data_IF_786057480335
#
_entry.id   IF_786057480335
#
_cell.length_a   1.000
_cell.length_b   1.000
_cell.length_c   1.000
_cell.angle_alpha   90.00
_cell.angle_beta   90.00
_cell.angle_gamma   90.00
#
_symmetry.space_group_name_H-M   'P 1'
#
loop_
_entity.id
_entity.type
_entity.pdbx_description
1 polymer ?
#
# COMPACT_ATOMS: atom_id res chain seq x y z
N UNK A 1 19.70 -29.60 15.15
CA UNK A 1 19.35 -27.91 15.45
C UNK A 1 20.08 -27.19 14.06
N UNK A 2 19.57 -27.16 13.22
CA UNK A 2 20.27 -26.15 11.98
C UNK A 2 19.73 -24.78 12.12
N UNK A 3 21.17 -23.80 12.47
CA UNK A 3 20.93 -22.40 12.84
C UNK A 3 20.64 -21.99 10.99
N UNK A 4 19.24 -21.34 11.52
CA UNK A 4 19.45 -20.87 10.12
C UNK A 4 20.16 -19.53 9.97
N UNK A 5 21.39 -19.49 8.81
CA UNK A 5 22.31 -18.15 8.70
C UNK A 5 21.69 -16.90 8.67
N UNK A 6 21.76 -16.54 9.44
CA UNK A 6 21.25 -14.96 9.16
C UNK A 6 22.08 -14.15 7.92
N UNK A 7 20.86 -14.37 6.98
CA UNK A 7 21.46 -13.63 5.63
C UNK A 7 20.91 -12.39 5.88
N UNK A 8 21.77 -11.72 4.88
CA UNK A 8 21.85 -9.73 4.70
C UNK A 8 20.50 -9.33 5.09
N UNK A 9 20.53 -8.53 5.94
CA UNK A 9 19.31 -7.43 6.47
C UNK A 9 19.92 -6.09 6.01
N UNK A 10 18.40 -5.60 5.22
CA UNK A 10 18.29 -4.08 5.57
C UNK A 10 17.42 -3.14 6.33
N UNK A 11 17.88 -2.05 6.45
CA UNK A 11 17.25 -1.31 7.57
C UNK A 11 16.57 0.00 7.17
N UNK A 12 15.40 0.12 6.86
CA UNK A 12 14.54 1.18 6.55
C UNK A 12 13.95 2.17 7.96
N UNK A 13 13.91 3.29 7.77
CA UNK A 13 12.91 4.48 9.04
C UNK A 13 11.71 4.68 8.25
N UNK A 14 10.92 4.66 8.45
CA UNK A 14 9.65 4.94 7.98
C UNK A 14 8.83 5.66 9.12
N UNK A 15 8.47 6.70 8.77
CA UNK A 15 8.08 7.82 9.49
C UNK A 15 6.37 7.59 8.67
N UNK A 16 4.72 7.66 9.89
CA UNK A 16 3.77 7.66 9.67
C UNK A 16 3.47 9.28 10.37
N UNK A 17 2.58 10.05 10.07
CA UNK A 17 1.86 11.25 10.60
C UNK A 17 2.03 11.20 12.26
N UNK A 18 1.76 9.98 12.64
CA UNK A 18 1.00 10.00 13.81
C UNK A 18 2.47 8.31 14.51
N UNK A 19 3.28 8.13 13.93
CA UNK A 19 4.40 7.24 14.79
C UNK A 19 5.53 6.98 13.90
N UNK A 20 6.74 7.40 14.34
CA UNK A 20 7.98 6.67 13.97
C UNK A 20 8.20 5.09 14.09
N UNK A 21 8.08 4.40 12.67
CA UNK A 21 8.26 3.36 12.77
C UNK A 21 9.77 3.02 12.25
N UNK A 22 10.36 2.23 13.44
CA UNK A 22 11.52 1.53 12.59
C UNK A 22 11.15 0.64 11.67
N UNK A 23 11.53 -0.25 10.35
CA UNK A 23 11.45 -1.65 9.55
C UNK A 23 12.38 -2.03 9.36
N UNK A 24 12.89 -3.13 9.80
CA UNK A 24 14.04 -4.17 8.99
C UNK A 24 13.71 -5.10 8.31
N UNK A 25 14.14 -5.13 7.26
CA UNK A 25 14.20 -6.56 6.36
C UNK A 25 15.09 -7.22 6.28
N UNK A 26 14.45 -8.71 6.64
CA UNK A 26 15.88 -9.79 6.61
C UNK A 26 15.36 -10.84 5.23
N UNK A 27 16.27 -11.39 4.60
CA UNK A 27 15.91 -11.99 3.48
C UNK A 27 16.72 -13.37 3.64
N UNK A 28 16.18 -14.23 3.10
CA UNK A 28 16.31 -16.03 3.43
C UNK A 28 16.07 -16.78 1.69
N UNK A 29 16.50 -17.56 1.78
CA UNK A 29 16.06 -18.77 0.37
C UNK A 29 14.92 -19.25 1.43
N UNK A 30 13.68 -19.40 0.62
CA UNK A 30 13.17 -20.04 0.83
C UNK A 30 13.37 -21.11 1.52
N UNK A 31 13.03 -22.15 2.89
CA UNK A 31 13.02 -23.64 3.06
C UNK A 31 12.49 -24.47 2.58
N UNK A 32 12.72 -25.22 2.25
CA UNK A 32 12.11 -26.38 1.49
C UNK A 32 11.22 -27.19 1.85
N UNK A 33 10.35 -26.84 3.35
CA UNK A 33 9.22 -26.94 3.66
C UNK A 33 8.26 -26.20 3.17
N UNK A 34 8.22 -25.03 3.02
CA UNK A 34 7.11 -24.33 2.32
C UNK A 34 6.45 -24.89 0.79
N UNK A 35 6.07 -25.32 1.28
CA UNK A 35 5.11 -26.36 0.37
C UNK A 35 4.17 -25.51 -1.06
N UNK A 36 5.04 -23.86 -1.35
CA UNK A 36 4.54 -22.90 -1.74
C UNK A 36 5.13 -22.97 -3.42
N UNK A 37 5.12 -23.37 -4.29
CA UNK A 37 5.26 -23.68 -5.57
C UNK A 37 5.49 -22.10 -6.13
N UNK A 38 6.82 -21.91 -6.32
CA UNK A 38 7.04 -20.85 -6.57
C UNK A 38 7.82 -19.67 -5.63
N UNK A 39 8.10 -20.19 -4.60
CA UNK A 39 8.39 -19.74 -3.01
C UNK A 39 9.70 -19.98 -3.02
N UNK A 40 10.72 -18.50 -3.67
CA UNK A 40 12.21 -18.65 -3.82
C UNK A 40 13.13 -17.65 -2.52
N UNK A 41 12.07 -16.53 -2.16
CA UNK A 41 12.86 -16.01 -0.83
C UNK A 41 11.76 -16.05 -0.15
N UNK A 42 11.73 -15.88 1.06
CA UNK A 42 10.97 -15.42 2.26
C UNK A 42 11.91 -13.93 3.18
N UNK A 43 11.43 -13.02 3.26
CA UNK A 43 11.78 -11.92 3.74
C UNK A 43 10.71 -11.68 5.00
N UNK A 44 11.75 -11.34 6.25
CA UNK A 44 10.69 -11.05 7.74
C UNK A 44 11.10 -9.95 7.86
N UNK A 45 10.02 -9.30 7.76
CA UNK A 45 9.54 -7.32 7.89
C UNK A 45 9.33 -7.61 9.45
N UNK A 46 10.07 -6.42 10.46
CA UNK A 46 10.31 -6.21 12.17
C UNK A 46 9.95 -5.21 12.28
N UNK A 47 8.15 -4.71 12.17
CA UNK A 47 8.55 -2.91 13.14
C UNK A 47 8.66 -3.31 14.89
N UNK A 48 9.35 -2.34 15.10
CA UNK A 48 9.10 -1.27 16.26
C UNK A 48 9.35 -0.24 16.84
N UNK A 49 8.69 0.00 17.75
CA UNK A 49 7.93 1.45 18.34
C UNK A 49 7.03 2.38 18.15
N UNK A 50 5.84 1.88 18.94
CA UNK A 50 4.57 3.49 19.06
C UNK A 50 4.93 3.92 20.16
N UNK A 51 4.71 5.36 20.16
CA UNK A 51 4.74 6.10 21.65
C UNK A 51 5.74 5.96 22.47
N UNK A 52 6.95 5.48 22.56
CA UNK A 52 7.72 4.82 23.07
C UNK A 52 7.89 3.50 24.02
N UNK A 53 6.69 3.24 23.28
CA UNK A 53 6.91 1.16 23.71
C UNK A 53 6.97 0.53 22.31
N UNK A 54 7.86 -0.46 22.34
CA UNK A 54 8.30 -1.58 21.39
C UNK A 54 7.56 -2.44 21.24
N UNK A 55 6.71 -2.04 20.78
CA UNK A 55 5.89 -3.78 19.90
C UNK A 55 6.68 -4.20 18.47
N UNK A 56 6.73 -5.57 18.39
CA UNK A 56 6.78 -6.69 17.30
C UNK A 56 5.80 -6.29 16.91
N UNK A 57 5.76 -6.29 15.36
CA UNK A 57 4.78 -6.77 14.02
C UNK A 57 5.83 -7.63 13.26
N UNK A 58 5.75 -9.19 13.26
CA UNK A 58 6.51 -9.45 12.21
C UNK A 58 5.79 -10.54 10.99
N UNK A 59 5.86 -10.13 9.84
CA UNK A 59 5.36 -9.65 8.47
C UNK A 59 6.47 -10.41 7.55
N UNK A 60 6.19 -11.89 6.99
CA UNK A 60 6.28 -12.85 5.99
C UNK A 60 6.02 -12.39 4.69
N UNK A 61 6.69 -12.11 3.20
CA UNK A 61 6.68 -11.84 2.43
C UNK A 61 7.57 -12.76 1.83
N UNK A 62 6.81 -13.39 0.53
CA UNK A 62 7.24 -14.46 -0.01
C UNK A 62 7.30 -14.16 -1.38
N UNK A 63 8.59 -14.46 -2.62
CA UNK A 63 8.78 -13.90 -3.55
C UNK A 63 9.24 -14.90 -4.93
N UNK A 64 8.84 -15.12 -5.53
CA UNK A 64 9.22 -16.09 -6.71
C UNK A 64 10.90 -15.40 -7.38
N UNK A 65 11.04 -14.05 -7.48
CA UNK A 65 12.33 -13.45 -7.42
C UNK A 65 13.65 -14.54 -6.60
N UNK A 66 14.05 -14.78 -6.89
CA UNK A 66 15.58 -15.32 -6.14
C UNK A 66 16.50 -14.62 -5.90
N UNK A 67 16.43 -13.54 -7.05
CA UNK A 67 17.90 -12.49 -6.74
C UNK A 67 17.20 -11.18 -5.94
N UNK A 68 16.16 -10.81 -6.17
CA UNK A 68 15.73 -9.60 -4.97
C UNK A 68 16.53 -9.55 -4.29
N UNK A 69 16.83 -8.38 -4.25
CA UNK A 69 18.01 -8.06 -2.71
C UNK A 69 17.17 -7.34 -1.74
N UNK A 70 17.22 -7.13 -0.32
CA UNK A 70 16.50 -6.37 0.47
C UNK A 70 16.26 -5.49 -0.09
N UNK A 71 16.54 -4.18 0.02
CA UNK A 71 16.51 -2.96 -0.73
C UNK A 71 15.19 -2.91 -1.75
N UNK A 72 15.25 -4.08 -2.72
CA UNK A 72 14.29 -4.21 -3.60
C UNK A 72 13.33 -4.40 -3.09
N UNK A 73 13.00 -5.72 -2.44
CA UNK A 73 12.15 -5.71 -1.74
C UNK A 73 11.76 -4.87 -0.41
N UNK A 74 12.32 -4.16 -0.51
CA UNK A 74 12.03 -2.90 0.89
C UNK A 74 11.37 -2.05 -0.45
N UNK A 75 11.86 -1.76 -1.11
CA UNK A 75 10.89 -0.86 -2.72
C UNK A 75 9.52 -1.55 -2.47
N UNK A 76 9.60 -2.79 -3.18
CA UNK A 76 8.02 -3.22 -3.38
C UNK A 76 6.98 -2.62 -1.96
N UNK A 77 7.79 -3.88 -0.93
CA UNK A 77 6.81 -3.59 0.06
C UNK A 77 6.17 -1.52 0.37
N UNK A 78 6.75 -1.01 0.11
CA UNK A 78 7.04 0.79 0.47
C UNK A 78 5.72 0.76 -1.01
N UNK A 79 6.20 0.86 -1.67
CA UNK A 79 4.90 0.94 -3.14
C UNK A 79 4.21 0.12 -3.19
N UNK A 80 3.77 -1.13 -2.47
CA UNK A 80 2.79 -1.78 -2.39
C UNK A 80 2.01 -0.93 -0.99
N UNK A 81 2.73 -0.36 -0.02
CA UNK A 81 1.72 -0.02 0.98
C UNK A 81 1.02 1.57 0.79
N UNK A 82 1.55 2.24 -0.47
CA UNK A 82 1.36 3.60 -1.30
C UNK A 82 -0.05 2.80 -1.66
N UNK A 83 -0.25 1.83 -2.51
CA UNK A 83 -1.96 1.51 -2.60
C UNK A 83 -2.42 1.74 -1.56
N UNK A 84 -2.38 1.16 -0.74
CA UNK A 84 -3.53 1.41 0.54
C UNK A 84 -3.31 2.59 1.64
N UNK A 85 -2.38 3.48 1.14
CA UNK A 85 -2.48 4.56 1.67
C UNK A 85 -2.83 5.91 0.69
N UNK A 86 -2.81 5.42 -0.50
CA UNK A 86 -3.25 6.75 -1.73
C UNK A 86 -4.31 6.28 -2.51
N UNK A 87 -4.90 4.95 -2.34
CA UNK A 87 -5.92 4.59 -2.99
C UNK A 87 -7.11 4.30 -1.69
N UNK A 88 -6.90 3.18 -0.87
CA UNK A 88 -8.30 3.22 0.27
C UNK A 88 -8.46 4.02 1.20
N UNK A 89 -7.67 4.87 1.76
CA UNK A 89 -7.30 5.93 2.47
C UNK A 89 -8.12 6.74 2.29
N UNK A 90 -8.11 7.00 0.71
CA UNK A 90 -8.79 8.55 0.02
C UNK A 90 -9.91 7.77 0.11
N UNK A 91 -10.14 6.58 -0.44
CA UNK A 91 -11.79 5.97 -0.67
C UNK A 91 -12.28 6.36 0.87
N UNK A 92 -11.72 6.04 1.70
CA UNK A 92 -12.78 5.65 3.30
C UNK A 92 -12.84 6.66 3.08
N UNK A 93 -11.79 8.26 3.97
CA UNK A 93 -11.86 9.31 3.97
C UNK A 93 -13.16 10.27 2.97
N UNK A 94 -12.15 10.60 1.72
CA UNK A 94 -12.64 11.60 1.42
C UNK A 94 -13.94 10.97 0.57
N UNK A 95 -14.34 10.00 0.20
CA UNK A 95 -15.52 9.46 -0.70
C UNK A 95 -16.76 8.69 0.26
N UNK A 96 -16.05 8.06 1.61
CA UNK A 96 -16.80 7.75 2.81
C UNK A 96 -17.27 6.59 2.43
N UNK A 97 -16.54 5.60 1.93
CA UNK A 97 -16.60 4.17 1.37
C UNK A 97 -17.16 3.06 2.18
N UNK A 98 -16.73 3.42 3.58
CA UNK A 98 -17.53 2.30 4.34
C UNK A 98 -18.77 2.92 5.17
N UNK A 99 -19.52 3.87 4.83
CA UNK A 99 -19.95 4.47 4.92
C UNK A 99 -21.78 4.49 3.97
N UNK A 100 -21.11 3.57 2.77
CA UNK A 100 -21.97 3.78 1.78
C UNK A 100 -23.18 2.41 2.04
N UNK A 101 -24.17 2.91 1.94
CA UNK A 101 -25.66 1.92 2.10
C UNK A 101 -25.60 1.17 0.63
N UNK A 102 -24.89 1.55 -0.26
CA UNK A 102 -25.22 0.77 -1.40
C UNK A 102 -24.75 -0.54 -1.67
N UNK A 103 -25.85 -1.81 -1.45
CA UNK A 103 -25.79 -2.95 -1.86
C UNK A 103 -26.10 -3.91 -2.10
N UNK A 104 -27.01 -3.04 -3.73
CA UNK A 104 -27.42 -3.95 -4.22
C UNK A 104 -27.10 -4.52 -5.69
N UNK A 105 -27.16 -5.77 -6.00
CA UNK A 105 -26.28 -6.48 -7.37
C UNK A 105 -24.62 -5.77 -7.33
N UNK A 106 -24.63 -5.33 -8.31
CA UNK A 106 -23.33 -5.12 -8.74
C UNK A 106 -23.13 -3.16 -8.50
N UNK A 107 -24.22 -2.74 -7.95
CA UNK A 107 -23.55 -1.02 -7.66
C UNK A 107 -22.50 -0.99 -6.78
N UNK A 108 -22.16 -1.84 -5.40
CA UNK A 108 -20.82 -1.57 -4.43
C UNK A 108 -19.75 -1.79 -5.10
N UNK A 109 -19.07 -2.76 -6.52
CA UNK A 109 -18.09 -2.99 -7.56
C UNK A 109 -18.39 -1.85 -8.60
N UNK A 110 -18.61 -1.11 -9.03
CA UNK A 110 -19.35 -0.24 -9.71
C UNK A 110 -19.01 1.32 -9.15
N UNK A 111 -18.94 1.61 -8.08
CA UNK A 111 -19.09 2.67 -7.15
C UNK A 111 -17.10 2.64 -6.89
N UNK A 112 -17.07 1.77 -6.42
CA UNK A 112 -15.71 1.58 -6.00
C UNK A 112 -14.68 1.22 -7.51
N UNK A 113 -15.17 1.40 -8.45
CA UNK A 113 -14.57 1.83 -10.01
C UNK A 113 -14.66 2.93 -9.90
N UNK A 114 -15.93 3.71 -10.12
CA UNK A 114 -16.12 5.33 -9.99
C UNK A 114 -15.06 6.00 -9.34
N UNK A 115 -15.57 5.77 -7.93
CA UNK A 115 -13.85 6.51 -6.84
C UNK A 115 -12.61 6.57 -7.46
N UNK A 116 -12.45 4.52 -7.85
CA UNK A 116 -11.14 4.95 -8.27
C UNK A 116 -10.65 5.71 -9.51
N UNK A 117 -11.67 5.47 -10.08
CA UNK A 117 -11.08 6.75 -11.25
C UNK A 117 -11.30 7.94 -11.28
N UNK A 118 -12.04 8.77 -10.21
CA UNK A 118 -11.91 9.62 -9.96
C UNK A 118 -10.83 10.44 -9.26
N UNK A 119 -10.44 9.32 -8.44
CA UNK A 119 -8.90 9.20 -7.69
C UNK A 119 -7.63 9.52 -9.12
N UNK A 120 -7.92 8.95 -9.64
CA UNK A 120 -6.63 8.55 -10.31
C UNK A 120 -6.67 9.46 -11.96
N UNK A 121 -7.83 10.30 -11.97
CA UNK A 121 -7.95 11.42 -12.90
C UNK A 121 -7.30 12.14 -12.03
N UNK A 122 -7.78 12.80 -11.12
CA UNK A 122 -7.19 14.09 -10.45
C UNK A 122 -6.00 13.60 -9.84
N UNK A 123 -5.26 12.73 -9.84
CA UNK A 123 -4.00 12.50 -9.47
C UNK A 123 -3.14 13.13 -10.87
N UNK A 124 -3.45 12.32 -12.46
CA UNK A 124 -3.21 12.65 -13.50
C UNK A 124 -2.92 13.47 -13.48
N UNK A 125 -4.29 14.66 -13.54
CA UNK A 125 -4.05 15.94 -12.93
C UNK A 125 -3.09 16.98 -12.44
N UNK A 126 -2.30 16.47 -11.62
CA UNK A 126 -1.69 16.74 -10.63
C UNK A 126 -1.67 16.70 -9.18
N UNK A 127 -3.43 16.55 -8.63
CA UNK A 127 -3.94 16.84 -7.24
C UNK A 127 -3.45 15.91 -6.00
N UNK A 128 -2.34 16.71 -5.35
CA UNK A 128 -2.14 15.66 -4.65
C UNK A 128 -3.40 15.47 -3.32
N UNK A 129 -4.11 16.76 -2.84
CA UNK A 129 -4.67 16.78 -1.96
C UNK A 129 -6.42 16.51 -3.15
N UNK A 130 -7.13 14.93 -2.84
CA UNK A 130 -8.03 14.78 -3.37
C UNK A 130 -9.34 15.48 -2.72
N UNK A 131 -9.44 15.74 -1.09
CA UNK A 131 -10.34 16.20 -0.50
C UNK A 131 -10.71 18.07 -1.25
N UNK A 132 -9.49 18.71 -1.24
CA UNK A 132 -9.53 19.97 -2.04
C UNK A 132 -9.66 19.85 -3.51
N UNK A 133 -9.54 18.98 -4.14
CA UNK A 133 -9.00 18.48 -5.85
C UNK A 133 -11.27 18.66 -5.86
N UNK A 134 -11.65 17.78 -5.13
CA UNK A 134 -12.96 17.76 -5.18
C UNK A 134 -14.00 18.53 -4.98
N UNK A 135 -13.37 19.49 -4.37
CA UNK A 135 -14.48 20.67 -3.40
C UNK A 135 -14.32 21.93 -4.89
N UNK A 136 -12.98 21.74 -5.27
CA UNK A 136 -12.42 22.65 -6.69
C UNK A 136 -13.13 22.30 -7.49
N UNK A 137 -13.51 21.06 -7.78
CA UNK A 137 -14.31 20.47 -8.96
C UNK A 137 -16.56 20.59 -9.12
N UNK A 138 -16.35 20.47 -7.70
CA UNK A 138 -17.66 19.88 -7.33
C UNK A 138 -18.56 21.17 -7.91
N UNK A 139 -18.13 22.11 -7.74
CA UNK A 139 -19.30 23.49 -8.68
C UNK A 139 -19.22 24.07 -9.61
N UNK A 140 -18.49 22.99 -10.73
CA UNK A 140 -18.50 23.66 -12.18
C UNK A 140 -18.20 22.22 -12.93
N UNK A 141 -18.94 21.48 -13.49
CA UNK A 141 -19.25 20.31 -13.79
C UNK A 141 -17.85 20.08 -15.06
N UNK A 142 -18.13 21.47 -15.89
CA UNK A 142 -17.18 21.22 -16.79
C UNK A 142 -15.90 21.07 -16.89
N UNK A 143 -15.21 21.51 -15.51
CA UNK A 143 -13.96 20.93 -15.15
C UNK A 143 -13.63 19.78 -15.31
N UNK A 144 -14.67 18.90 -14.85
CA UNK A 144 -14.82 17.43 -14.53
C UNK A 144 -14.39 16.95 -15.98
N UNK A 145 -15.62 17.54 -16.75
CA UNK A 145 -15.62 16.64 -18.24
C UNK A 145 -14.39 16.92 -18.66
N UNK A 146 -13.63 18.64 -18.39
CA UNK A 146 -12.70 18.46 -19.35
C UNK A 146 -11.51 17.50 -18.85
N UNK A 147 -11.31 17.50 -17.46
CA UNK A 147 -10.48 16.32 -16.92
C UNK A 147 -10.52 14.64 -17.31
N UNK A 148 -12.24 14.18 -17.63
CA UNK A 148 -12.41 13.45 -18.57
C UNK A 148 -11.77 12.98 -19.96
N UNK A 149 -11.84 14.29 -20.58
CA UNK A 149 -11.66 14.53 -21.86
C UNK A 149 -10.59 14.27 -22.51
N UNK A 150 -9.08 14.40 -21.50
CA UNK A 150 -7.48 14.96 -21.33
C UNK A 150 -7.12 13.34 -20.87
N UNK A 151 -7.93 12.93 -20.02
CA UNK A 151 -7.31 11.26 -19.83
C UNK A 151 -7.41 10.05 -20.30
#
# INVERSE_FOLDING_TARGET
>A
MLGAARGPAEESTFRRAFALARRTIKVALAPAWIGFEGATQVALRRTVVRKGKKTVEVVYLITSDRSASPETLAAWVRRHGHTENKLHWVRDVTYQEDKSLVRTGNAPRLMASLRSLAISILRLDGHADIAAANRHHARDPQRTLKLLQAA
#
